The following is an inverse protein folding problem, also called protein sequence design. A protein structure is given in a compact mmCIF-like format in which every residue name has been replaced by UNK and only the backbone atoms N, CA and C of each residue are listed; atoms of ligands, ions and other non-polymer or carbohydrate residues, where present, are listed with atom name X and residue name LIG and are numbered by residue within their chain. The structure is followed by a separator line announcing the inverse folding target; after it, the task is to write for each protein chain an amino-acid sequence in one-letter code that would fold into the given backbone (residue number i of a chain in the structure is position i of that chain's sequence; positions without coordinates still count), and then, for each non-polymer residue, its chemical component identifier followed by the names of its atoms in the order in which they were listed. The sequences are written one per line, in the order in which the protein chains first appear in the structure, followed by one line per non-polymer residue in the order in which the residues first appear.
data_IF_092713101578
#
_entry.id   IF_092713101578
#
_cell.length_a   1.000
_cell.length_b   1.000
_cell.length_c   1.000
_cell.angle_alpha   90.00
_cell.angle_beta   90.00
_cell.angle_gamma   90.00
#
_symmetry.space_group_name_H-M   'P 1'
#
loop_
_entity.id
_entity.type
_entity.pdbx_description
1 polymer ?
#
# COMPACT_ATOMS: atom_id res chain seq x y z
N UNK A 1 20.13 21.55 -24.24
CA UNK A 1 20.89 20.47 -23.54
C UNK A 1 19.92 19.20 -23.17
N UNK A 2 20.15 18.04 -23.36
CA UNK A 2 19.00 17.13 -23.61
C UNK A 2 18.92 16.82 -21.22
N UNK A 3 18.11 16.81 -20.35
CA UNK A 3 17.97 16.58 -18.81
C UNK A 3 18.52 14.95 -18.87
N UNK A 4 19.45 15.31 -18.22
CA UNK A 4 19.71 13.64 -17.63
C UNK A 4 18.80 13.25 -16.82
N UNK A 5 18.24 12.03 -16.89
CA UNK A 5 17.14 11.30 -16.51
C UNK A 5 17.45 10.93 -14.60
N UNK A 6 16.54 11.16 -13.70
CA UNK A 6 17.33 10.73 -12.22
C UNK A 6 16.21 9.77 -12.04
N UNK A 7 16.58 8.56 -11.76
CA UNK A 7 15.55 7.37 -11.63
C UNK A 7 15.67 7.28 -10.13
N UNK A 8 14.17 6.92 -9.79
CA UNK A 8 14.01 6.53 -8.78
C UNK A 8 14.66 5.14 -8.07
N UNK A 9 15.12 4.65 -7.06
CA UNK A 9 15.46 3.69 -6.07
C UNK A 9 14.48 2.30 -5.41
N UNK A 10 13.28 1.69 -6.00
CA UNK A 10 12.61 0.91 -5.59
C UNK A 10 13.34 0.23 -4.25
N UNK A 11 12.39 0.17 -3.07
CA UNK A 11 12.76 -0.94 -2.05
C UNK A 11 11.59 -1.67 -1.61
N UNK A 12 11.81 -2.91 -0.75
CA UNK A 12 10.63 -3.16 -0.22
C UNK A 12 10.49 -2.73 1.06
N UNK A 13 8.87 -3.00 0.93
CA UNK A 13 8.68 -1.95 2.38
C UNK A 13 8.12 -3.21 3.82
N UNK A 14 9.08 -3.48 4.71
CA UNK A 14 8.72 -4.40 5.57
C UNK A 14 9.05 -3.95 7.31
N UNK A 15 8.07 -3.87 8.15
CA UNK A 15 8.06 -3.76 9.52
C UNK A 15 8.23 -1.85 9.57
N UNK A 16 7.46 -0.90 8.84
CA UNK A 16 7.89 0.41 8.65
C UNK A 16 9.09 0.68 7.88
N UNK A 17 10.44 0.00 7.49
CA UNK A 17 11.08 0.08 6.70
C UNK A 17 11.57 0.04 5.43
N UNK A 18 12.23 0.44 4.88
CA UNK A 18 12.48 0.04 3.18
C UNK A 18 13.93 -0.68 3.36
N UNK A 19 14.19 -1.49 3.09
CA UNK A 19 15.13 -2.74 3.08
C UNK A 19 15.67 -3.02 1.94
N UNK A 20 16.66 -3.27 2.14
CA UNK A 20 17.44 -4.36 0.75
C UNK A 20 17.21 -5.99 0.86
N UNK A 21 16.43 -6.38 -0.32
CA UNK A 21 16.58 -7.84 -0.31
C UNK A 21 17.70 -8.32 -0.04
N UNK A 22 18.49 -9.51 1.03
CA UNK A 22 19.29 -10.77 1.43
C UNK A 22 20.21 -10.81 -0.11
N UNK A 23 19.80 -10.82 -1.00
CA UNK A 23 20.68 -11.31 -2.37
C UNK A 23 20.76 -10.45 -3.16
N UNK A 24 20.79 -9.00 -2.91
CA UNK A 24 21.20 -7.82 -3.52
C UNK A 24 20.76 -7.69 -5.03
N UNK A 25 19.88 -8.70 -5.33
CA UNK A 25 19.61 -8.80 -7.06
C UNK A 25 18.42 -8.10 -7.08
N UNK A 26 18.56 -7.30 -8.57
CA UNK A 26 17.06 -6.68 -9.34
C UNK A 26 17.30 -6.89 -10.61
N UNK A 27 16.06 -6.34 -10.74
CA UNK A 27 15.49 -6.46 -12.84
C UNK A 27 15.27 -5.34 -12.89
N UNK A 28 15.16 -5.24 -13.99
CA UNK A 28 15.00 -3.77 -15.16
C UNK A 28 13.65 -3.75 -14.62
N UNK A 29 12.90 -2.58 -14.80
CA UNK A 29 11.94 -2.21 -15.00
C UNK A 29 12.01 -1.47 -15.97
N UNK A 30 10.79 -1.45 -16.99
CA UNK A 30 10.85 -0.93 -18.47
C UNK A 30 9.81 -0.41 -19.02
N UNK A 31 9.23 0.74 -19.87
CA UNK A 31 8.27 1.72 -20.36
C UNK A 31 7.61 0.10 -21.23
N UNK A 32 6.19 0.84 -21.59
CA UNK A 32 6.13 0.36 -22.89
C UNK A 32 6.69 0.34 -24.29
N UNK A 33 7.79 1.32 -23.91
CA UNK A 33 9.17 1.82 -25.55
C UNK A 33 9.76 0.94 -25.25
N UNK A 34 10.23 0.24 -24.24
CA UNK A 34 11.08 -0.77 -24.03
C UNK A 34 12.56 0.27 -22.77
N UNK A 35 12.10 1.43 -22.67
CA UNK A 35 12.57 2.28 -22.01
C UNK A 35 12.86 2.19 -20.98
N UNK A 36 14.26 2.28 -20.17
CA UNK A 36 14.70 1.54 -18.50
C UNK A 36 14.39 2.78 -17.96
N UNK A 37 13.71 2.57 -16.81
CA UNK A 37 12.94 3.33 -15.99
C UNK A 37 13.55 3.08 -14.49
N UNK A 38 13.77 1.98 -14.25
CA UNK A 38 14.47 1.52 -12.74
C UNK A 38 14.91 0.07 -12.34
N UNK A 39 15.81 -0.11 -11.34
CA UNK A 39 15.69 -1.36 -11.11
C UNK A 39 15.03 -1.82 -10.02
N UNK A 40 14.19 -2.88 -9.89
CA UNK A 40 13.36 -3.14 -8.52
C UNK A 40 13.81 -4.42 -8.17
N UNK A 41 13.76 -4.62 -6.67
CA UNK A 41 14.44 -5.94 -5.80
C UNK A 41 13.79 -6.76 -5.98
N UNK A 42 14.66 -7.79 -6.46
CA UNK A 42 14.16 -9.40 -6.29
C UNK A 42 13.75 -9.93 -5.14
N UNK A 43 13.03 -9.46 -4.59
CA UNK A 43 12.83 -10.69 -3.27
C UNK A 43 13.17 -12.24 -3.08
N UNK A 44 13.63 -12.74 -1.90
CA UNK A 44 14.18 -14.00 -1.55
C UNK A 44 12.68 -14.85 -0.96
N UNK A 45 13.08 -16.16 -0.52
CA UNK A 45 11.83 -16.39 0.33
C UNK A 45 12.52 -16.61 1.64
N UNK A 46 13.34 -15.54 1.85
CA UNK A 46 14.26 -15.37 3.18
C UNK A 46 13.55 -13.87 3.72
N UNK A 47 13.62 -13.40 2.54
CA UNK A 47 13.11 -11.82 2.73
C UNK A 47 11.23 -11.62 3.08
N UNK A 48 11.03 -12.89 2.36
CA UNK A 48 9.22 -13.21 2.57
C UNK A 48 9.14 -14.18 3.93
N UNK A 49 10.14 -14.68 4.26
CA UNK A 49 10.23 -14.98 5.82
C UNK A 49 10.00 -13.87 6.24
N UNK A 50 10.93 -13.03 6.30
CA UNK A 50 11.05 -11.89 7.21
C UNK A 50 9.92 -11.11 7.33
N UNK A 51 9.37 -10.83 6.43
CA UNK A 51 8.07 -10.25 6.38
C UNK A 51 6.99 -10.49 6.78
N UNK A 52 6.23 -12.16 6.59
CA UNK A 52 5.93 -12.62 7.15
C UNK A 52 5.64 -12.79 9.10
N UNK A 53 6.73 -12.83 9.10
CA UNK A 53 7.30 -12.82 10.82
C UNK A 53 6.88 -11.78 11.63
N UNK A 54 7.25 -10.30 10.79
CA UNK A 54 7.15 -9.14 11.42
C UNK A 54 5.76 -8.73 10.90
N UNK A 55 4.52 -9.71 10.25
CA UNK A 55 3.49 -8.73 10.01
C UNK A 55 2.57 -9.53 11.11
N UNK A 56 3.27 -10.72 11.81
CA UNK A 56 2.60 -11.94 12.45
C UNK A 56 2.79 -11.46 13.58
N UNK A 57 4.04 -10.86 14.61
CA UNK A 57 4.19 -10.21 15.55
C UNK A 57 3.56 -8.63 15.42
N UNK A 58 2.99 -7.73 14.53
CA UNK A 58 2.51 -6.76 14.66
C UNK A 58 1.03 -6.51 14.55
N UNK A 59 0.44 -8.51 13.74
CA UNK A 59 -0.79 -8.20 14.03
C UNK A 59 -1.97 -7.86 15.71
N UNK A 60 -0.86 -8.34 16.33
CA UNK A 60 -1.55 -8.42 17.74
C UNK A 60 -1.93 -7.07 18.13
N UNK A 61 -0.66 -6.28 18.11
CA UNK A 61 -1.13 -4.78 18.18
C UNK A 61 -1.57 -3.46 17.43
N UNK A 62 -2.27 -4.48 16.09
CA UNK A 62 -2.97 -4.14 15.58
C UNK A 62 -4.66 -4.34 15.52
N UNK A 63 -4.59 -5.85 15.88
CA UNK A 63 -5.90 -6.22 16.32
C UNK A 63 -6.22 -5.73 17.95
N UNK A 64 -5.41 -5.55 18.47
CA UNK A 64 -5.95 -5.14 20.09
C UNK A 64 -6.59 -3.30 19.73
N UNK A 65 -6.33 -2.40 18.78
CA UNK A 65 -6.36 -1.62 18.41
C UNK A 65 -8.11 -0.99 18.52
N UNK A 66 -9.02 -0.09 19.07
CA UNK A 66 -9.73 -0.20 18.86
C UNK A 66 -10.31 0.00 17.61
N UNK A 67 -11.77 -0.12 17.25
CA UNK A 67 -12.73 0.11 15.77
C UNK A 67 -12.34 1.22 15.16
N UNK A 68 -12.79 2.53 16.37
CA UNK A 68 -12.66 3.89 15.86
C UNK A 68 -11.11 4.43 15.47
N UNK A 69 -9.97 3.88 16.08
CA UNK A 69 -8.56 4.63 15.73
C UNK A 69 -8.49 3.56 14.40
N UNK A 70 -8.85 2.28 14.31
CA UNK A 70 -8.53 1.21 12.87
C UNK A 70 -9.20 2.53 11.94
N UNK A 71 -10.33 2.99 12.03
CA UNK A 71 -11.14 3.70 11.03
C UNK A 71 -9.96 5.14 10.93
N UNK A 72 -9.64 5.65 11.91
CA UNK A 72 -8.72 6.89 11.65
C UNK A 72 -7.74 6.53 10.58
N UNK A 73 -6.92 5.19 11.07
CA UNK A 73 -5.92 5.17 10.00
C UNK A 73 -5.86 4.70 9.19
N UNK A 74 -7.30 4.30 8.70
CA UNK A 74 -7.36 3.95 7.01
C UNK A 74 -7.93 5.44 6.17
N UNK A 75 -8.82 5.98 7.29
CA UNK A 75 -9.17 7.48 6.24
C UNK A 75 -7.49 8.28 6.03
N UNK A 76 -6.83 8.52 7.17
CA UNK A 76 -5.89 9.22 6.92
C UNK A 76 -4.92 8.39 5.93
N UNK A 77 -4.91 7.05 5.57
CA UNK A 77 -4.32 6.48 4.18
C UNK A 77 -5.22 6.70 2.99
N UNK A 78 -6.33 6.97 3.34
CA UNK A 78 -7.15 7.64 1.94
C UNK A 78 -6.83 9.05 1.65
N UNK A 79 -6.46 9.70 2.89
CA UNK A 79 -6.19 11.36 2.45
C UNK A 79 -4.56 11.33 1.84
N UNK A 80 -4.12 10.73 2.12
CA UNK A 80 -2.63 10.37 1.76
C UNK A 80 -2.29 10.08 0.37
N UNK A 81 -3.25 9.04 -0.32
CA UNK A 81 -3.26 8.18 -1.44
C UNK A 81 -4.06 9.15 -2.43
N UNK A 82 -5.50 10.19 -1.82
CA UNK A 82 -5.45 11.32 -2.90
C UNK A 82 -4.82 12.88 -2.86
N UNK A 83 -3.77 12.93 -1.92
CA UNK A 83 -2.61 14.16 -2.26
C UNK A 83 -1.63 13.40 -3.11
N UNK A 84 -1.62 12.28 -3.77
CA UNK A 84 -0.66 11.58 -4.50
C UNK A 84 -1.18 11.08 -5.77
N UNK A 85 -2.68 11.46 -6.23
CA UNK A 85 -3.44 10.56 -6.86
C UNK A 85 -2.74 10.78 -8.70
N UNK A 86 -1.80 11.91 -8.54
CA UNK A 86 -1.49 11.86 -10.03
C UNK A 86 0.31 10.69 -10.04
N UNK A 87 1.02 10.74 -8.48
CA UNK A 87 2.42 10.11 -8.89
C UNK A 87 1.91 8.66 -9.15
N UNK A 88 0.43 8.25 -8.20
CA UNK A 88 0.11 6.72 -7.84
C UNK A 88 -0.25 6.10 -9.11
N UNK A 89 -1.10 6.96 -10.13
CA UNK A 89 -2.31 7.28 -11.42
C UNK A 89 -0.50 6.98 -12.25
N UNK A 90 0.55 7.39 -12.46
CA UNK A 90 1.91 7.70 -13.40
C UNK A 90 2.21 5.86 -12.89
N UNK A 91 2.54 5.68 -11.46
CA UNK A 91 2.77 4.25 -11.08
C UNK A 91 2.66 3.02 -11.43
N UNK A 92 0.75 3.08 -11.77
CA UNK A 92 0.16 2.15 -12.25
C UNK A 92 0.11 1.94 -13.68
N UNK A 93 -0.40 3.53 -14.43
CA UNK A 93 0.00 3.80 -16.00
C UNK A 93 1.03 2.76 -16.42
N UNK A 94 2.35 3.04 -16.17
CA UNK A 94 3.77 2.35 -15.78
C UNK A 94 3.58 0.80 -15.89
N UNK A 95 3.34 0.42 -14.73
CA UNK A 95 3.68 -1.25 -14.33
C UNK A 95 2.64 -1.84 -14.90
N UNK A 96 1.55 -1.25 -15.12
CA UNK A 96 0.06 -2.37 -15.62
C UNK A 96 0.02 -2.07 -17.34
N UNK A 97 0.77 -1.28 -17.56
CA UNK A 97 0.86 -0.82 -18.86
C UNK A 97 -0.75 -0.89 -19.47
N UNK A 98 -1.41 0.40 -18.73
CA UNK A 98 -2.74 0.77 -19.02
C UNK A 98 -2.79 1.83 -19.49
N UNK A 99 -3.67 2.91 -19.99
CA UNK A 99 -3.70 4.26 -20.28
C UNK A 99 -3.85 5.21 -19.13
N UNK A 100 -3.36 6.12 -19.03
CA UNK A 100 -3.27 6.96 -17.86
C UNK A 100 -4.80 7.23 -17.32
N UNK A 101 -5.65 7.76 -18.39
CA UNK A 101 -7.37 7.44 -17.82
C UNK A 101 -7.77 6.19 -17.04
N UNK A 102 -7.20 5.18 -17.60
CA UNK A 102 -7.64 3.29 -16.68
C UNK A 102 -6.66 3.74 -15.59
N UNK A 103 -5.74 3.80 -15.00
CA UNK A 103 -4.77 3.94 -14.55
C UNK A 103 -5.34 4.92 -13.38
N UNK A 104 -5.64 6.14 -13.80
CA UNK A 104 -6.46 7.11 -12.64
C UNK A 104 -7.94 6.56 -12.71
N UNK A 105 -8.70 5.77 -13.02
CA UNK A 105 -10.06 4.99 -12.66
C UNK A 105 -9.62 4.34 -11.19
N UNK A 106 -8.70 3.34 -11.89
CA UNK A 106 -8.18 2.29 -10.98
C UNK A 106 -7.97 2.86 -9.67
N UNK A 107 -6.69 4.26 -9.66
CA UNK A 107 -6.29 4.70 -8.48
C UNK A 107 -7.80 5.46 -7.38
N UNK A 108 -8.24 6.01 -8.12
CA UNK A 108 -9.79 6.73 -7.79
C UNK A 108 -10.60 5.10 -7.17
N UNK A 109 -10.84 4.36 -7.83
CA UNK A 109 -11.33 3.41 -7.04
C UNK A 109 -11.01 2.52 -5.68
N UNK A 110 -9.56 2.56 -5.88
CA UNK A 110 -8.70 2.03 -4.65
C UNK A 110 -8.83 3.12 -3.13
N UNK A 111 -8.83 4.52 -3.89
CA UNK A 111 -9.14 5.49 -2.62
C UNK A 111 -10.37 5.48 -2.20
N UNK A 112 -11.55 4.89 -2.58
CA UNK A 112 -12.55 5.23 -2.37
C UNK A 112 -13.23 3.34 -1.61
N UNK A 113 -12.22 2.84 -2.36
CA UNK A 113 -12.55 1.23 -1.51
C UNK A 113 -11.49 1.48 0.40
N UNK A 114 -10.57 2.14 0.25
CA UNK A 114 -9.74 2.55 1.27
C UNK A 114 -10.77 3.54 2.29
N UNK A 115 -11.23 4.92 2.11
CA UNK A 115 -12.58 5.40 2.64
C UNK A 115 -13.68 4.70 3.14
N UNK A 116 -14.75 3.41 2.14
CA UNK A 116 -15.50 2.25 2.26
C UNK A 116 -14.87 1.24 3.52
N UNK A 117 -14.20 1.03 3.35
CA UNK A 117 -13.71 0.27 4.63
C UNK A 117 -13.54 0.81 5.91
N UNK A 118 -12.83 1.95 5.35
CA UNK A 118 -12.42 3.12 7.16
C UNK A 118 -13.79 3.09 7.64
N UNK A 119 -14.72 3.47 7.35
CA UNK A 119 -16.06 3.68 7.58
C UNK A 119 -16.81 2.52 8.03
N UNK A 120 -16.21 1.24 7.86
CA UNK A 120 -17.19 -0.16 8.38
C UNK A 120 -16.28 -0.38 9.61
N UNK A 121 -14.77 0.20 10.23
CA UNK A 121 -14.55 -0.68 10.94
C UNK A 121 -14.84 -1.18 12.53
N UNK A 122 -16.31 -0.36 12.41
CA UNK A 122 -17.30 -0.25 13.88
C UNK A 122 -18.34 -0.74 13.45
N UNK A 123 -18.93 -1.21 12.55
CA UNK A 123 -20.04 -1.21 11.95
C UNK A 123 -20.65 -2.72 11.72
N UNK A 124 -19.31 -3.48 11.25
CA UNK A 124 -19.86 -5.23 11.10
C UNK A 124 -20.33 -5.80 11.93
N UNK A 125 -19.78 -5.60 13.40
CA UNK A 125 -20.49 -6.29 14.73
C UNK A 125 -22.66 -5.47 14.88
N UNK A 126 -22.49 -4.47 14.62
CA UNK A 126 -24.06 -4.33 14.74
C UNK A 126 -24.80 -4.61 13.64
N UNK A 127 -24.02 -4.44 12.21
CA UNK A 127 -24.94 -5.31 10.82
C UNK A 127 -25.66 -6.46 11.46
N UNK A 128 -24.82 -7.84 12.18
CA UNK A 128 -24.89 -9.16 12.17
C UNK A 128 -25.21 -9.71 13.39
N UNK A 129 -25.16 -8.74 14.50
CA UNK A 129 -25.40 -8.89 16.06
C UNK A 129 -26.03 -8.17 16.83
N UNK A 130 -26.91 -6.82 16.27
CA UNK A 130 -27.27 -6.01 17.00
C UNK A 130 -26.50 -5.45 18.32
N UNK A 131 -25.19 -6.32 18.43
CA UNK A 131 -24.51 -5.89 19.36
C UNK A 131 -23.77 -4.19 19.15
N UNK A 132 -23.74 -3.37 20.13
CA UNK A 132 -23.34 -1.93 19.74
C UNK A 132 -21.84 -1.81 20.69
N UNK A 133 -20.84 -2.48 20.12
CA UNK A 133 -19.91 -1.77 21.06
C UNK A 133 -19.34 -0.69 21.29
N UNK A 134 -19.21 -0.24 22.72
CA UNK A 134 -19.03 0.84 23.20
C UNK A 134 -17.60 0.66 24.09
N UNK A 135 -16.81 2.34 23.63
CA UNK A 135 -15.43 1.63 24.17
C UNK A 135 -14.98 2.13 25.58
N UNK A 136 -15.17 1.05 26.03
CA UNK A 136 -15.23 0.81 27.71
C UNK A 136 -14.22 0.03 28.48
N UNK A 137 -13.91 0.35 29.54
CA UNK A 137 -13.27 -1.11 30.78
C UNK A 137 -14.13 -1.70 31.39
N UNK A 138 -14.44 -2.73 29.94
CA UNK A 138 -15.52 -3.92 30.18
C UNK A 138 -14.91 -5.23 30.47
#
# INVERSE_FOLDING_TARGET
MSRIPVTKTPKAYVGGKFIRSESGRVFPLEDKSGNFLCNIPQCTRKDIRNAVEVAGAAGIAWAGRTAYNRGQILYRLGEMMESRLEELSQAVAITGHVSSTAATVEVVKSIDRVIYFAGWTDKYEQVLGNTNPVAGSF
#
